data_IF_011974590216
#
_entry.id   IF_011974590216
#
_cell.length_a   1.000
_cell.length_b   1.000
_cell.length_c   1.000
_cell.angle_alpha   90.00
_cell.angle_beta   90.00
_cell.angle_gamma   90.00
#
_symmetry.space_group_name_H-M   'P 1'
#
loop_
_entity.id
_entity.type
_entity.pdbx_description
1 polymer ?
#
# COMPACT_ATOMS: atom_id res chain seq x y z
N UNK A 1 21.87 -16.54 8.51
CA UNK A 1 21.51 -15.59 9.54
C UNK A 1 20.69 -16.33 10.41
N UNK A 2 20.32 -15.89 11.74
CA UNK A 2 19.37 -16.30 12.58
C UNK A 2 18.95 -15.49 13.46
N UNK A 3 17.25 -15.44 13.43
CA UNK A 3 16.93 -14.54 13.94
C UNK A 3 16.11 -15.41 15.02
N UNK A 4 15.70 -14.39 16.56
CA UNK A 4 15.05 -14.37 17.53
C UNK A 4 13.99 -13.28 17.73
N UNK A 5 12.68 -13.60 18.20
CA UNK A 5 11.86 -12.28 18.29
C UNK A 5 11.61 -12.47 19.64
N UNK A 6 11.84 -11.34 20.42
CA UNK A 6 11.46 -10.86 21.96
C UNK A 6 10.27 -10.39 22.11
N UNK A 7 9.53 -11.39 22.86
CA UNK A 7 8.28 -10.49 23.26
C UNK A 7 8.45 -10.82 25.13
N UNK A 8 7.93 -9.33 25.43
CA UNK A 8 8.41 -9.19 26.79
C UNK A 8 9.55 -9.65 27.65
N UNK A 9 10.46 -9.91 27.05
CA UNK A 9 11.66 -9.80 27.47
C UNK A 9 11.88 -12.00 27.03
N UNK A 10 10.68 -12.51 27.00
CA UNK A 10 11.61 -13.52 26.32
C UNK A 10 11.72 -13.60 24.90
N UNK A 11 12.74 -14.38 24.69
CA UNK A 11 13.19 -14.96 23.31
C UNK A 11 12.86 -16.13 22.65
N UNK A 12 12.03 -16.08 21.34
CA UNK A 12 11.94 -17.11 21.24
C UNK A 12 12.77 -18.30 20.29
N UNK A 13 12.64 -19.28 20.15
CA UNK A 13 13.99 -20.23 19.19
C UNK A 13 14.09 -19.67 18.16
N UNK A 14 15.34 -19.55 17.88
CA UNK A 14 16.38 -18.61 16.89
C UNK A 14 16.13 -19.86 15.48
N UNK A 15 15.67 -18.68 14.70
CA UNK A 15 15.09 -19.47 13.21
C UNK A 15 16.23 -19.10 12.25
N UNK A 16 16.85 -20.02 11.09
CA UNK A 16 17.33 -19.24 10.22
C UNK A 16 16.43 -18.77 9.13
N UNK A 17 17.23 -17.30 9.09
CA UNK A 17 16.90 -16.52 8.25
C UNK A 17 17.38 -16.87 6.59
N UNK A 18 16.63 -17.69 5.75
CA UNK A 18 17.39 -18.05 4.59
C UNK A 18 16.53 -16.65 3.48
N UNK A 19 15.87 -16.29 3.23
CA UNK A 19 15.27 -15.25 2.55
C UNK A 19 15.26 -14.36 2.39
N UNK A 20 16.42 -13.88 3.57
CA UNK A 20 16.86 -12.02 3.75
C UNK A 20 18.14 -11.37 2.85
N UNK A 21 17.69 -10.36 2.48
CA UNK A 21 18.73 -9.95 1.88
C UNK A 21 19.68 -9.29 2.30
N UNK A 22 20.81 -8.41 1.56
CA UNK A 22 22.01 -7.69 2.10
C UNK A 22 21.61 -6.22 2.80
N UNK A 23 21.67 -5.54 4.13
CA UNK A 23 21.39 -4.43 4.22
C UNK A 23 21.98 -3.63 2.92
N UNK A 24 21.58 -1.95 2.90
CA UNK A 24 22.14 -1.53 2.00
C UNK A 24 22.36 -2.36 0.72
N UNK A 25 21.42 -2.93 0.35
CA UNK A 25 21.02 -3.57 -0.92
C UNK A 25 20.34 -2.32 -1.89
N UNK A 26 20.71 -1.09 -2.71
CA UNK A 26 19.71 -0.08 -3.78
C UNK A 26 18.88 -1.17 -4.42
N UNK A 27 18.96 -2.25 -4.83
CA UNK A 27 17.54 -2.89 -5.48
C UNK A 27 16.20 -2.71 -4.81
N UNK A 28 16.90 -3.22 -3.28
CA UNK A 28 15.74 -4.07 -2.55
C UNK A 28 14.62 -3.30 -2.47
N UNK A 29 14.50 -2.08 -2.04
CA UNK A 29 13.36 -1.07 -2.17
C UNK A 29 12.85 -1.04 -3.60
N UNK A 30 13.39 -1.06 -4.26
CA UNK A 30 12.42 -1.29 -5.63
C UNK A 30 12.12 -2.46 -5.99
N UNK A 31 12.42 -3.34 -5.93
CA UNK A 31 11.87 -5.07 -6.02
C UNK A 31 10.63 -5.13 -4.83
N UNK A 32 10.56 -4.59 -3.53
CA UNK A 32 9.75 -4.52 -2.77
C UNK A 32 8.74 -3.63 -2.80
N UNK A 33 9.33 -2.82 -3.48
CA UNK A 33 8.05 -1.77 -4.12
C UNK A 33 7.49 -2.30 -5.14
N UNK A 34 7.61 -2.82 -6.15
CA UNK A 34 6.88 -4.19 -7.24
C UNK A 34 6.26 -5.09 -6.69
N UNK A 35 6.86 -6.05 -5.87
CA UNK A 35 5.99 -7.07 -5.57
C UNK A 35 4.54 -6.81 -4.94
N UNK A 36 4.71 -5.24 -3.77
CA UNK A 36 3.71 -4.74 -2.88
C UNK A 36 2.87 -3.98 -3.97
N UNK A 37 2.83 -3.43 -5.29
CA UNK A 37 2.38 -2.63 -5.82
C UNK A 37 1.40 -3.79 -6.66
N UNK A 38 2.03 -5.49 -6.87
CA UNK A 38 1.15 -6.52 -7.55
C UNK A 38 0.41 -6.82 -6.54
N UNK A 39 0.75 -7.32 -5.51
CA UNK A 39 -0.06 -7.57 -4.65
C UNK A 39 -1.15 -6.83 -3.72
N UNK A 40 -1.50 -5.32 -3.78
CA UNK A 40 -2.39 -3.91 -3.88
C UNK A 40 -3.28 -4.42 -4.99
N UNK A 41 -2.76 -4.36 -6.24
CA UNK A 41 -3.37 -3.90 -7.82
C UNK A 41 -4.57 -5.71 -7.11
N UNK A 42 -4.24 -6.90 -7.26
CA UNK A 42 -5.06 -8.22 -6.81
C UNK A 42 -5.29 -7.82 -5.52
N UNK A 43 -5.11 -7.84 -4.57
CA UNK A 43 -6.00 -8.03 -3.23
C UNK A 43 -7.46 -6.68 -3.28
N UNK A 44 -7.12 -5.59 -4.00
CA UNK A 44 -7.94 -4.38 -4.33
C UNK A 44 -8.73 -4.34 -6.12
N UNK A 45 -7.98 -5.68 -6.76
CA UNK A 45 -8.76 -5.54 -8.02
C UNK A 45 -10.30 -4.73 -8.31
N UNK A 46 -11.47 -5.25 -7.19
CA UNK A 46 -12.94 -5.65 -7.70
C UNK A 46 -13.52 -4.24 -6.51
N UNK A 47 -12.38 -3.77 -5.91
CA UNK A 47 -12.87 -3.28 -4.58
C UNK A 47 -12.41 -1.88 -4.48
N UNK A 48 -13.18 -0.72 -4.49
CA UNK A 48 -13.41 1.04 -4.01
C UNK A 48 -13.12 1.50 -3.01
N UNK A 49 -11.64 0.75 -2.75
CA UNK A 49 -10.90 1.00 -1.51
C UNK A 49 -10.03 2.36 -2.04
N UNK A 50 -9.68 3.36 -1.25
CA UNK A 50 -9.10 4.27 -1.53
C UNK A 50 -9.25 5.79 -1.65
N UNK A 51 -8.70 6.65 -1.49
CA UNK A 51 -9.28 8.10 -1.44
C UNK A 51 -9.22 8.20 -2.85
N UNK A 52 -10.86 8.92 -3.13
CA UNK A 52 -10.80 9.71 -4.97
C UNK A 52 -10.24 11.25 -4.66
N UNK A 53 -9.93 11.06 -5.50
CA UNK A 53 -9.17 12.60 -5.69
C UNK A 53 -9.72 12.98 -7.62
N UNK A 54 -10.75 13.98 -7.07
CA UNK A 54 -11.37 14.70 -8.33
C UNK A 54 -10.26 15.46 -8.46
N UNK A 55 -9.41 15.69 -9.98
CA UNK A 55 -8.73 16.21 -10.66
C UNK A 55 -9.45 17.09 -11.97
N UNK A 56 -8.50 17.91 -12.84
CA UNK A 56 -8.59 18.49 -13.70
C UNK A 56 -7.51 18.97 -14.22
N UNK A 57 -7.21 18.83 -15.36
CA UNK A 57 -5.98 19.05 -16.60
C UNK A 57 -6.28 20.03 -17.41
N UNK A 58 -6.84 21.25 -16.84
CA UNK A 58 -6.69 22.16 -17.20
C UNK A 58 -5.81 23.62 -16.64
N UNK A 59 -5.33 24.27 -17.60
CA UNK A 59 -4.05 25.05 -16.93
C UNK A 59 -4.75 25.94 -15.61
N UNK A 60 -5.35 25.30 -15.05
CA UNK A 60 -5.98 27.03 -14.24
C UNK A 60 -6.60 26.12 -12.56
N UNK A 61 -5.37 25.19 -12.22
CA UNK A 61 -5.78 24.52 -11.04
C UNK A 61 -6.32 25.32 -9.92
N UNK A 62 -6.00 26.48 -9.62
CA UNK A 62 -6.95 27.29 -8.67
C UNK A 62 -8.31 27.54 -8.51
N UNK A 63 -9.31 27.51 -10.12
CA UNK A 63 -10.58 27.91 -10.16
C UNK A 63 -11.29 26.81 -9.36
N UNK A 64 -11.70 27.29 -8.38
CA UNK A 64 -12.39 26.30 -7.48
C UNK A 64 -14.15 26.09 -7.72
N UNK A 65 -14.24 26.87 -8.32
CA UNK A 65 -15.90 26.97 -8.82
C UNK A 65 -15.85 25.69 -10.04
N UNK A 66 -14.82 25.90 -10.56
CA UNK A 66 -14.94 25.06 -12.09
C UNK A 66 -14.41 23.19 -11.34
N UNK A 67 -13.90 22.94 -10.40
CA UNK A 67 -14.04 21.89 -9.66
C UNK A 67 -14.95 21.09 -9.31
N UNK A 68 -16.02 22.21 -8.87
CA UNK A 68 -17.21 21.97 -8.12
C UNK A 68 -18.27 21.72 -9.44
N UNK A 69 -17.96 21.99 -10.88
CA UNK A 69 -19.04 21.25 -11.93
C UNK A 69 -18.60 20.11 -12.70
N UNK A 70 -19.54 19.60 -12.52
CA UNK A 70 -19.72 18.11 -12.55
C UNK A 70 -18.79 17.73 -14.10
N UNK A 71 -19.48 18.62 -15.23
CA UNK A 71 -18.87 18.26 -16.61
C UNK A 71 -17.25 18.42 -16.53
N UNK A 72 -16.77 17.45 -16.92
CA UNK A 72 -15.02 17.47 -17.64
C UNK A 72 -14.22 17.37 -15.97
N UNK A 73 -14.50 16.88 -14.92
CA UNK A 73 -13.74 16.66 -13.78
C UNK A 73 -13.30 14.85 -13.84
N UNK A 74 -11.81 14.45 -13.71
CA UNK A 74 -11.56 12.85 -14.20
C UNK A 74 -11.04 12.89 -12.30
N UNK A 75 -11.93 11.35 -12.36
CA UNK A 75 -11.03 10.85 -10.85
C UNK A 75 -10.37 9.91 -11.06
N UNK A 76 -9.41 10.40 -9.78
CA UNK A 76 -8.37 9.22 -9.98
C UNK A 76 -8.07 8.32 -8.18
N UNK A 77 -7.90 7.18 -8.25
CA UNK A 77 -7.58 6.55 -6.65
C UNK A 77 -6.85 6.14 -6.13
N UNK A 78 -6.23 6.91 -4.82
CA UNK A 78 -4.70 6.67 -4.43
C UNK A 78 -5.19 5.34 -3.25
N UNK A 79 -4.81 4.41 -3.67
CA UNK A 79 -4.94 3.18 -2.90
C UNK A 79 -3.75 3.55 -1.48
N UNK A 80 -2.42 3.50 -2.20
CA UNK A 80 -1.28 3.25 -1.26
C UNK A 80 -0.60 4.53 -1.44
N UNK A 81 0.34 4.66 -0.08
CA UNK A 81 1.66 5.88 -0.40
C UNK A 81 3.27 4.87 0.09
N UNK A 82 3.61 4.72 -0.80
CA UNK A 82 5.18 3.69 -0.60
C UNK A 82 6.65 4.88 -0.77
N UNK A 83 6.95 4.58 0.49
CA UNK A 83 8.19 4.95 0.46
C UNK A 83 9.65 3.85 1.41
N UNK A 84 10.18 3.43 0.25
CA UNK A 84 11.44 2.47 0.49
C UNK A 84 10.40 1.37 0.69
N UNK A 85 10.81 0.92 2.53
CA UNK A 85 10.17 -0.25 2.92
C UNK A 85 9.21 -0.11 3.45
N UNK A 86 8.39 1.16 3.50
CA UNK A 86 7.32 1.75 4.77
C UNK A 86 6.04 2.14 3.85
N UNK A 87 4.94 1.46 3.61
CA UNK A 87 3.83 1.60 3.10
C UNK A 87 2.45 2.42 4.54
N UNK A 88 2.08 3.15 3.06
CA UNK A 88 0.73 3.86 3.92
C UNK A 88 -0.66 3.79 3.29
N UNK A 89 -1.72 2.87 3.61
CA UNK A 89 -2.92 2.30 2.79
C UNK A 89 -3.64 3.38 3.38
N UNK A 90 -4.41 4.15 2.09
CA UNK A 90 -5.51 5.12 2.72
C UNK A 90 -6.71 4.49 1.78
N UNK A 91 -8.22 4.53 3.07
CA UNK A 91 -9.47 4.49 3.05
C UNK A 91 -10.25 6.08 3.68
N UNK A 92 -10.79 6.11 2.84
CA UNK A 92 -12.00 7.15 3.37
C UNK A 92 -12.89 7.04 4.91
N UNK A 93 -12.83 5.29 5.33
CA UNK A 93 -13.48 5.22 6.51
C UNK A 93 -12.97 3.94 7.30
N UNK A 94 -13.48 4.39 8.26
CA UNK A 94 -12.79 3.44 9.02
C UNK A 94 -13.23 1.52 9.13
N UNK A 95 -14.16 1.54 8.69
CA UNK A 95 -14.71 0.00 8.16
C UNK A 95 -14.23 -0.05 7.13
N UNK A 96 -13.53 0.67 6.01
CA UNK A 96 -12.91 0.13 5.44
C UNK A 96 -11.19 0.16 5.27
N UNK A 97 -10.89 0.64 6.48
CA UNK A 97 -9.19 0.15 6.87
C UNK A 97 -9.37 -1.48 7.24
N UNK A 98 -10.33 -1.76 8.33
CA UNK A 98 -10.35 -3.24 8.10
C UNK A 98 -10.45 -4.44 7.39
N UNK A 99 -11.09 -3.70 6.37
CA UNK A 99 -11.79 -4.82 5.51
C UNK A 99 -10.16 -4.84 4.57
N UNK A 100 -9.74 -3.18 4.11
CA UNK A 100 -8.31 -3.35 3.17
C UNK A 100 -7.28 -4.52 3.92
N UNK A 101 -7.44 -4.11 5.00
CA UNK A 101 -6.29 -5.21 5.84
C UNK A 101 -6.83 -6.71 5.69
N UNK A 102 -8.14 -7.05 5.76
CA UNK A 102 -8.28 -8.25 5.68
C UNK A 102 -8.21 -8.90 3.83
N UNK A 103 -8.56 -8.26 3.27
CA UNK A 103 -7.87 -8.33 1.88
C UNK A 103 -6.72 -8.38 1.49
N UNK A 104 -5.72 -7.74 2.17
CA UNK A 104 -4.55 -7.39 1.86
C UNK A 104 -3.41 -9.02 2.63
N UNK A 105 -4.44 -9.49 3.81
CA UNK A 105 -4.10 -10.75 4.37
C UNK A 105 -4.33 -11.61 3.43
N UNK A 106 -5.49 -11.65 2.80
CA UNK A 106 -6.36 -12.63 1.95
C UNK A 106 -5.23 -13.24 0.30
N UNK A 107 -4.69 -11.84 0.04
CA UNK A 107 -4.19 -11.68 -1.42
C UNK A 107 -2.78 -11.91 -0.92
N UNK A 108 -2.26 -12.02 0.48
CA UNK A 108 -0.55 -12.29 0.98
C UNK A 108 -0.70 -13.61 1.25
N UNK A 109 -1.34 -14.34 1.18
CA UNK A 109 -1.74 -15.73 1.67
C UNK A 109 -1.44 -16.39 0.12
N UNK A 110 -2.16 -15.83 -1.21
CA UNK A 110 -2.53 -16.62 -1.79
C UNK A 110 -1.06 -16.26 -2.97
N UNK A 111 0.22 -15.68 -2.66
CA UNK A 111 1.57 -15.35 -2.62
C UNK A 111 2.42 -16.65 -2.49
N UNK A 112 2.13 -17.54 -1.50
CA UNK A 112 3.06 -18.52 -0.96
C UNK A 112 2.31 -19.73 -1.49
#
# INVERSE_FOLDING_TARGET
MTACVTDNGTASEAVAVTNGVKQGCVLVPTLFRLMFSTLLLDAYRDEQLGIHIAYRTDWHLLNSPRMQATTCVSMTSVHDLLFADDCALYTVMEENMQRSMDLFAQAALSLY
#
